data_IF_061514280063
#
_entry.id   IF_061514280063
#
_cell.length_a   1.000
_cell.length_b   1.000
_cell.length_c   1.000
_cell.angle_alpha   90.00
_cell.angle_beta   90.00
_cell.angle_gamma   90.00
#
_symmetry.space_group_name_H-M   'P 1'
#
loop_
_entity.id
_entity.type
_entity.pdbx_description
1 polymer ?
#
# COMPACT_ATOMS: atom_id res chain seq x y z
N UNK A 1 -15.54 -15.31 -2.94
CA UNK A 1 -16.39 -14.46 -3.87
C UNK A 1 -15.46 -13.78 -5.11
N UNK A 2 -16.19 -13.24 -5.91
CA UNK A 2 -15.93 -12.43 -6.93
C UNK A 2 -15.38 -11.39 -7.15
N UNK A 3 -14.27 -10.81 -7.78
CA UNK A 3 -14.00 -9.39 -7.59
C UNK A 3 -14.71 -8.78 -8.89
N UNK A 4 -15.64 -8.36 -8.60
CA UNK A 4 -16.63 -7.89 -10.05
C UNK A 4 -17.20 -6.42 -9.55
N UNK A 5 -17.76 -5.79 -10.31
CA UNK A 5 -18.23 -4.43 -10.16
C UNK A 5 -19.17 -4.22 -11.80
N UNK A 6 -20.56 -3.41 -11.65
CA UNK A 6 -21.70 -3.55 -12.78
C UNK A 6 -21.29 -2.03 -13.24
N UNK A 7 -21.26 -3.02 -14.73
CA UNK A 7 -21.09 -1.12 -15.78
C UNK A 7 -21.98 -1.51 -17.09
N UNK A 8 -23.41 -0.45 -16.83
CA UNK A 8 -24.20 -0.74 -18.23
C UNK A 8 -24.76 -2.00 -18.21
N UNK A 9 -24.79 -2.89 -16.80
CA UNK A 9 -25.52 -4.43 -16.98
C UNK A 9 -24.42 -5.74 -17.16
N UNK A 10 -22.89 -5.09 -17.38
CA UNK A 10 -22.19 -5.98 -17.32
C UNK A 10 -21.16 -6.27 -16.51
N UNK A 11 -21.19 -7.20 -15.66
CA UNK A 11 -20.20 -7.42 -15.09
C UNK A 11 -18.37 -7.65 -15.25
N UNK A 12 -17.74 -6.56 -15.19
CA UNK A 12 -16.57 -6.65 -14.94
C UNK A 12 -15.43 -6.74 -13.79
N UNK A 13 -14.71 -7.40 -14.27
CA UNK A 13 -13.74 -7.47 -12.98
C UNK A 13 -12.73 -6.53 -12.40
N UNK A 14 -12.90 -6.35 -11.59
CA UNK A 14 -11.90 -5.96 -10.82
C UNK A 14 -10.44 -6.06 -10.67
N UNK A 15 -9.69 -4.93 -10.15
CA UNK A 15 -8.22 -5.50 -10.26
C UNK A 15 -7.53 -6.28 -9.07
N UNK A 16 -6.74 -7.01 -9.36
CA UNK A 16 -6.49 -7.85 -8.67
C UNK A 16 -5.92 -7.81 -7.08
N UNK A 17 -5.70 -6.36 -6.61
CA UNK A 17 -5.45 -6.16 -5.90
C UNK A 17 -6.66 -5.57 -4.96
N UNK A 18 -7.84 -5.61 -5.57
CA UNK A 18 -9.44 -5.76 -4.60
C UNK A 18 -9.36 -6.56 -3.86
N UNK A 19 -10.03 -6.17 -2.80
CA UNK A 19 -10.14 -7.49 -2.01
C UNK A 19 -11.12 -7.98 -2.33
N UNK A 20 -12.10 -9.14 -2.17
CA UNK A 20 -13.11 -9.32 -2.43
C UNK A 20 -14.14 -9.20 -1.24
N UNK A 21 -15.00 -8.57 -1.81
CA UNK A 21 -16.20 -8.24 -0.70
C UNK A 21 -16.84 -9.50 -0.26
N UNK A 22 -17.80 -9.31 0.83
CA UNK A 22 -19.12 -10.31 0.89
C UNK A 22 -20.37 -9.52 0.75
N UNK A 23 -20.85 -10.14 -0.12
CA UNK A 23 -22.17 -9.65 -0.79
C UNK A 23 -22.25 -8.39 -1.31
N UNK A 24 -21.32 -7.41 -1.59
CA UNK A 24 -21.53 -6.18 -2.24
C UNK A 24 -20.30 -6.43 -3.44
N UNK A 25 -19.76 -4.99 -4.44
CA UNK A 25 -19.05 -5.07 -5.43
C UNK A 25 -17.27 -4.61 -4.76
N UNK A 26 -16.62 -5.62 -4.76
CA UNK A 26 -15.36 -5.37 -4.38
C UNK A 26 -14.56 -3.99 -5.14
N UNK A 27 -14.65 -3.59 -6.03
CA UNK A 27 -14.46 -2.19 -7.05
C UNK A 27 -15.57 -1.15 -7.23
N UNK A 28 -15.38 -0.15 -7.59
CA UNK A 28 -16.52 0.99 -8.23
C UNK A 28 -16.15 0.88 -9.37
N UNK A 29 -15.11 0.43 -10.33
CA UNK A 29 -14.24 0.74 -11.46
C UNK A 29 -13.01 0.12 -11.69
N UNK A 30 -12.52 0.08 -13.28
CA UNK A 30 -11.09 -0.86 -13.38
C UNK A 30 -9.89 0.06 -12.84
N UNK A 31 -9.01 -1.22 -12.28
CA UNK A 31 -7.88 -0.37 -11.82
C UNK A 31 -7.81 -0.75 -10.40
N UNK A 32 -6.66 -0.01 -10.30
CA UNK A 32 -6.46 -0.67 -8.43
C UNK A 32 -6.50 0.50 -7.52
N UNK A 33 -7.07 1.36 -8.13
CA UNK A 33 -7.92 3.14 -7.27
C UNK A 33 -9.15 3.14 -6.82
N UNK A 34 -9.45 2.10 -7.74
CA UNK A 34 -11.49 1.94 -7.43
C UNK A 34 -11.90 0.83 -6.61
N UNK A 35 -10.83 0.04 -6.11
CA UNK A 35 -10.86 -0.78 -4.88
C UNK A 35 -11.79 -0.19 -3.63
N UNK A 36 -12.75 -1.29 -3.15
CA UNK A 36 -13.36 -0.43 -1.70
C UNK A 36 -12.32 -0.85 -0.39
N UNK A 37 -11.53 -2.17 -0.77
CA UNK A 37 -10.48 -2.18 -0.08
C UNK A 37 -9.23 -2.93 -0.75
N UNK A 38 -8.16 -2.69 -0.17
CA UNK A 38 -6.94 -3.17 -0.64
C UNK A 38 -6.77 -4.84 0.06
N UNK A 39 -6.32 -5.76 -1.20
CA UNK A 39 -6.16 -7.26 -0.66
C UNK A 39 -4.83 -7.44 0.17
N UNK A 40 -4.04 -6.37 -0.22
CA UNK A 40 -2.28 -6.49 0.40
C UNK A 40 -1.96 -5.23 1.51
N UNK A 41 -1.64 -3.95 0.22
CA UNK A 41 -1.34 -2.63 0.58
C UNK A 41 -1.97 -1.52 0.05
N UNK A 42 -2.03 -0.32 0.35
CA UNK A 42 -2.38 0.75 0.13
C UNK A 42 -1.41 1.64 -0.03
N UNK A 43 -1.24 2.27 -1.24
CA UNK A 43 -0.02 3.55 -1.43
C UNK A 43 -0.66 4.72 -2.34
N UNK A 44 -1.06 5.25 -1.34
CA UNK A 44 -2.32 6.70 -0.95
C UNK A 44 -3.29 6.12 -1.92
N UNK A 45 -4.07 6.38 -2.90
CA UNK A 45 -5.31 5.98 -3.62
C UNK A 45 -5.30 4.68 -3.89
N UNK A 46 -3.96 3.61 -3.89
CA UNK A 46 -3.38 2.97 -5.00
C UNK A 46 -3.14 1.63 -4.46
N UNK A 47 -4.59 0.61 -4.49
CA UNK A 47 -3.98 -0.60 -3.99
C UNK A 47 -2.84 -1.77 -5.02
N UNK A 48 -1.70 -1.95 -3.88
CA UNK A 48 -0.22 -2.67 -4.28
C UNK A 48 -0.10 -3.98 -3.74
N UNK A 49 0.15 -4.29 -4.66
CA UNK A 49 1.28 -5.74 -4.06
C UNK A 49 2.57 -5.88 -2.67
N UNK A 50 2.86 -4.81 -2.77
CA UNK A 50 4.06 -4.58 -2.13
C UNK A 50 4.46 -2.75 -2.16
N UNK A 51 4.34 -2.60 -0.85
CA UNK A 51 5.15 -0.95 -1.39
C UNK A 51 6.26 -0.95 -2.19
N UNK A 52 6.76 0.29 -2.34
CA UNK A 52 7.55 0.76 -3.28
C UNK A 52 8.98 0.73 -2.31
N UNK A 53 9.76 -0.13 -3.10
CA UNK A 53 11.21 -0.48 -2.50
C UNK A 53 12.53 0.39 -3.47
N UNK A 54 13.04 1.54 -3.27
CA UNK A 54 13.79 1.88 -4.35
C UNK A 54 13.78 2.17 -5.76
N UNK A 55 12.66 2.47 -5.78
CA UNK A 55 12.55 3.12 -6.95
C UNK A 55 13.06 4.63 -6.95
N UNK A 56 13.62 4.91 -8.46
CA UNK A 56 14.32 5.96 -8.70
C UNK A 56 12.48 7.33 -8.43
N UNK A 57 12.89 8.66 -7.38
CA UNK A 57 11.90 9.15 -7.64
C UNK A 57 12.31 10.64 -8.29
N UNK A 58 11.89 11.94 -8.00
CA UNK A 58 12.12 12.53 -8.10
C UNK A 58 13.58 13.28 -7.65
N UNK A 59 14.47 13.82 -9.10
CA UNK A 59 15.82 14.55 -7.84
C UNK A 59 16.66 13.63 -8.12
N UNK A 60 16.51 12.07 -8.70
CA UNK A 60 17.32 11.07 -8.56
C UNK A 60 17.38 10.61 -6.90
N UNK A 61 16.93 10.65 -6.20
CA UNK A 61 16.78 10.35 -5.02
C UNK A 61 15.30 8.82 -5.24
N UNK A 62 16.21 7.39 -4.00
CA UNK A 62 14.98 6.51 -4.25
C UNK A 62 14.34 6.77 -3.45
N UNK A 63 13.49 6.77 -3.47
CA UNK A 63 11.94 6.19 -2.38
C UNK A 63 12.09 4.80 -2.10
N UNK A 64 11.53 5.15 -0.25
CA UNK A 64 11.57 3.58 0.05
C UNK A 64 10.53 3.75 0.89
N UNK A 65 9.21 3.18 0.73
CA UNK A 65 7.76 2.54 1.83
C UNK A 65 8.15 1.17 2.05
N UNK A 66 7.10 1.36 3.37
CA UNK A 66 7.38 0.40 4.29
C UNK A 66 5.78 0.16 4.45
N UNK A 67 4.76 -1.03 4.96
CA UNK A 67 3.56 -1.35 5.37
C UNK A 67 3.85 -0.76 6.50
N UNK A 68 2.78 -0.05 6.97
CA UNK A 68 2.71 0.17 8.61
C UNK A 68 1.37 -0.97 9.06
N UNK A 69 1.07 -0.84 10.07
CA UNK A 69 0.55 -2.14 11.00
C UNK A 69 -1.09 -2.07 9.82
N UNK A 70 -1.61 -1.08 9.52
CA UNK A 70 -3.23 -0.78 8.94
C UNK A 70 -2.59 -1.65 7.40
N UNK A 71 -1.25 -1.73 6.93
CA UNK A 71 -1.19 -2.19 5.71
C UNK A 71 -1.12 -1.36 4.51
N UNK A 72 -0.59 0.25 5.53
CA UNK A 72 -0.74 1.53 4.21
C UNK A 72 0.68 1.57 4.17
N UNK A 73 1.10 2.03 3.08
CA UNK A 73 2.68 2.45 2.47
C UNK A 73 2.75 3.68 3.34
N UNK A 74 4.01 3.87 3.77
CA UNK A 74 4.46 4.96 4.02
C UNK A 74 5.82 5.42 3.94
N UNK A 75 6.24 6.55 3.61
CA UNK A 75 7.57 6.97 3.51
C UNK A 75 8.72 6.26 4.49
N UNK A 76 9.66 6.00 3.98
CA UNK A 76 10.99 6.20 5.12
C UNK A 76 11.49 6.45 5.32
N UNK A 77 12.41 7.09 6.63
CA UNK A 77 12.78 8.22 6.44
C UNK A 77 13.88 8.45 5.92
N UNK A 78 14.43 9.57 4.96
CA UNK A 78 15.47 9.77 4.12
C UNK A 78 17.45 9.07 4.25
N UNK A 79 17.09 8.72 5.69
CA UNK A 79 18.74 7.82 6.14
C UNK A 79 18.26 6.38 6.08
N UNK A 80 17.28 6.05 5.71
CA UNK A 80 17.13 4.84 5.49
C UNK A 80 17.44 4.24 4.34
N UNK A 81 18.52 3.74 3.74
CA UNK A 81 18.96 3.53 2.61
C UNK A 81 18.79 2.16 1.81
N UNK A 82 18.17 0.75 2.71
CA UNK A 82 17.33 -0.23 2.56
C UNK A 82 16.39 -0.91 2.60
N UNK A 83 15.50 0.20 3.37
CA UNK A 83 13.96 0.12 3.06
C UNK A 83 13.31 -1.05 4.24
N UNK A 84 14.54 -1.27 4.98
CA UNK A 84 14.35 -2.00 6.45
C UNK A 84 13.49 -1.71 7.10
N UNK A 85 12.19 -1.96 7.82
CA UNK A 85 11.46 -1.40 8.88
C UNK A 85 12.35 -1.52 10.02
N UNK A 86 13.04 -0.10 10.26
CA UNK A 86 13.42 0.37 11.88
C UNK A 86 12.73 -0.27 12.43
N UNK A 87 12.98 -1.74 12.81
CA UNK A 87 12.06 -2.72 14.14
C UNK A 87 12.08 -1.25 15.46
N UNK A 88 10.90 -0.85 15.72
CA UNK A 88 10.72 0.30 16.66
C UNK A 88 11.40 -0.92 17.92
N UNK A 89 12.02 -1.50 17.90
CA UNK A 89 12.88 -2.52 18.70
C UNK A 89 14.30 -2.51 18.98
N UNK A 90 15.19 -1.39 18.23
CA UNK A 90 16.46 -1.16 18.23
C UNK A 90 16.30 0.13 18.37
N UNK A 91 14.92 0.84 18.41
CA UNK A 91 15.21 2.22 18.19
C UNK A 91 14.57 3.14 19.91
N UNK A 92 13.80 2.27 20.38
CA UNK A 92 13.91 2.12 21.50
C UNK A 92 15.17 2.20 22.89
N UNK A 93 16.19 1.93 22.16
CA UNK A 93 17.56 2.33 22.75
C UNK A 93 17.90 3.80 22.43
N UNK A 94 17.61 4.42 21.47
CA UNK A 94 18.52 5.83 20.95
C UNK A 94 16.86 6.69 21.22
N UNK A 95 15.68 6.74 22.03
CA UNK A 95 15.18 8.18 22.34
C UNK A 95 15.62 8.15 23.40
N UNK A 96 15.91 7.82 24.13
CA UNK A 96 16.94 7.73 26.02
C UNK A 96 17.78 8.56 25.80
N UNK A 97 19.04 9.06 24.62
CA UNK A 97 20.32 10.06 24.45
C UNK A 97 20.27 11.57 24.32
N UNK A 98 18.84 12.17 23.61
CA UNK A 98 18.65 13.57 23.40
C UNK A 98 17.58 14.05 23.60
N UNK A 99 17.66 13.87 25.33
CA UNK A 99 16.84 14.90 26.20
C UNK A 99 17.88 15.28 27.16
#
# INVERSE_FOLDING_TARGET
>A
EPREYVNESRCLQCHPECQPQNGTEACSGPGPDNCKSCAHYQDGPHCVRSCPTGIMGENEKLIWKYADDNGKCQLCHVNCTQGIKLVKNVLNTLSLKYI
#
